data_IF_072660924249
#
_entry.id   IF_072660924249
#
_cell.length_a   1.000
_cell.length_b   1.000
_cell.length_c   1.000
_cell.angle_alpha   90.00
_cell.angle_beta   90.00
_cell.angle_gamma   90.00
#
_symmetry.space_group_name_H-M   'P 1'
#
loop_
_entity.id
_entity.type
_entity.pdbx_description
1 polymer ?
#
# COMPACT_ATOMS: atom_id res chain seq x y z
N UNK A 1 -3.82 -13.69 -34.18
CA UNK A 1 -4.58 -13.46 -33.20
C UNK A 1 -3.64 -14.13 -31.82
N UNK A 2 -3.19 -13.72 -30.63
CA UNK A 2 -2.51 -13.46 -30.06
C UNK A 2 -2.90 -14.43 -28.65
N UNK A 3 -2.21 -14.58 -26.95
CA UNK A 3 -2.31 -14.82 -25.56
C UNK A 3 -3.80 -14.40 -25.19
N UNK A 4 -4.38 -15.92 -25.21
CA UNK A 4 -5.77 -16.06 -24.88
C UNK A 4 -6.05 -16.83 -23.50
N UNK A 5 -7.25 -15.95 -22.56
CA UNK A 5 -7.60 -16.61 -21.52
C UNK A 5 -8.12 -17.50 -21.28
N UNK A 6 -8.93 -18.40 -22.07
CA UNK A 6 -9.56 -19.46 -21.85
C UNK A 6 -9.43 -20.32 -21.18
N UNK A 7 -10.61 -21.37 -20.69
CA UNK A 7 -10.15 -22.69 -20.10
C UNK A 7 -10.05 -23.88 -20.68
N UNK A 8 -10.58 -23.95 -21.83
CA UNK A 8 -10.54 -25.20 -22.71
C UNK A 8 -9.23 -25.56 -23.40
N UNK A 9 -8.18 -24.73 -23.44
CA UNK A 9 -6.96 -25.49 -23.52
C UNK A 9 -6.15 -26.08 -22.93
N UNK A 10 -6.67 -26.02 -21.50
CA UNK A 10 -6.28 -27.00 -20.33
C UNK A 10 -6.81 -28.67 -20.44
N UNK A 11 -6.10 -29.31 -20.03
CA UNK A 11 -6.98 -30.84 -19.54
C UNK A 11 -8.03 -30.43 -18.58
N UNK A 12 -8.62 -31.68 -18.45
CA UNK A 12 -9.73 -31.74 -17.33
C UNK A 12 -9.31 -32.12 -16.08
N UNK A 13 -9.94 -31.74 -15.17
CA UNK A 13 -9.70 -32.14 -13.82
C UNK A 13 -8.83 -33.99 -13.79
N UNK A 14 -9.99 -35.11 -14.71
CA UNK A 14 -9.01 -36.57 -14.90
C UNK A 14 -8.40 -36.51 -15.82
N UNK A 15 -7.74 -35.54 -15.92
CA UNK A 15 -5.89 -34.99 -17.00
C UNK A 15 -6.28 -35.44 -18.56
N UNK A 16 -7.81 -35.89 -18.78
CA UNK A 16 -7.89 -36.14 -20.05
C UNK A 16 -7.48 -34.75 -21.12
N UNK A 17 -7.54 -34.93 -22.45
CA UNK A 17 -6.91 -33.90 -23.35
C UNK A 17 -8.44 -33.49 -23.67
N UNK A 18 -8.95 -31.95 -23.78
CA UNK A 18 -9.98 -31.76 -24.29
C UNK A 18 -9.87 -31.13 -25.99
N UNK A 19 -10.58 -31.28 -27.10
CA UNK A 19 -10.62 -31.09 -28.36
C UNK A 19 -11.44 -29.96 -28.71
N UNK A 20 -10.46 -28.89 -28.86
CA UNK A 20 -10.88 -27.40 -29.17
C UNK A 20 -12.68 -27.39 -30.06
N UNK A 21 -13.44 -26.62 -29.69
CA UNK A 21 -14.80 -26.49 -30.62
C UNK A 21 -14.26 -25.91 -31.49
N UNK A 22 -13.88 -24.79 -31.30
CA UNK A 22 -14.22 -23.00 -31.94
C UNK A 22 -12.64 -22.49 -31.66
N UNK A 23 -12.55 -21.92 -32.72
CA UNK A 23 -11.32 -20.96 -32.90
C UNK A 23 -11.26 -19.54 -31.85
N UNK A 24 -10.36 -19.40 -31.50
CA UNK A 24 -10.07 -18.40 -30.31
C UNK A 24 -11.29 -16.80 -30.61
N UNK A 25 -12.05 -16.28 -29.49
CA UNK A 25 -12.61 -15.12 -29.50
C UNK A 25 -12.17 -14.03 -29.07
N UNK A 26 -12.47 -12.85 -29.81
CA UNK A 26 -12.16 -11.09 -29.20
C UNK A 26 -12.35 -10.90 -27.75
N UNK A 27 -12.91 -11.70 -27.10
CA UNK A 27 -13.29 -11.36 -25.85
C UNK A 27 -12.79 -12.39 -24.77
N UNK A 28 -11.86 -13.11 -25.80
CA UNK A 28 -10.71 -14.11 -24.55
C UNK A 28 -9.65 -13.91 -24.66
N UNK A 29 -9.37 -12.61 -25.21
CA UNK A 29 -7.45 -11.89 -25.47
C UNK A 29 -6.99 -11.37 -24.11
N UNK A 30 -5.80 -12.22 -23.61
CA UNK A 30 -5.02 -11.83 -23.23
C UNK A 30 -4.20 -10.37 -23.90
N UNK A 31 -3.42 -9.44 -23.48
CA UNK A 31 -2.10 -8.30 -23.98
C UNK A 31 -0.74 -9.35 -22.72
N UNK A 32 0.44 -8.92 -23.60
CA UNK A 32 1.41 -8.86 -22.44
C UNK A 32 1.75 -8.31 -21.50
N UNK A 33 2.52 -8.46 -20.57
CA UNK A 33 2.63 -7.89 -19.37
C UNK A 33 3.15 -6.34 -19.43
N UNK A 34 3.28 -5.38 -18.67
CA UNK A 34 3.79 -4.28 -18.98
C UNK A 34 4.84 -3.93 -18.29
N UNK A 35 5.30 -4.87 -17.41
CA UNK A 35 7.34 -4.97 -16.77
C UNK A 35 7.17 -3.79 -16.41
N UNK A 36 6.58 -2.58 -15.36
CA UNK A 36 6.75 -1.32 -15.01
C UNK A 36 8.52 -1.09 -14.27
N UNK A 37 9.16 -0.77 -15.11
CA UNK A 37 10.49 -0.43 -14.69
C UNK A 37 10.63 1.17 -13.85
N UNK A 38 11.54 1.52 -12.89
CA UNK A 38 11.88 3.00 -12.52
C UNK A 38 12.57 3.17 -13.93
N UNK A 39 11.92 4.86 -13.79
CA UNK A 39 12.68 5.89 -14.32
C UNK A 39 11.83 6.54 -14.91
N UNK A 40 11.91 7.61 -15.80
CA UNK A 40 11.14 8.62 -16.17
C UNK A 40 9.83 8.37 -17.03
N UNK A 41 8.62 9.16 -16.37
CA UNK A 41 7.03 8.50 -16.12
C UNK A 41 6.63 8.80 -17.65
N UNK A 42 6.48 7.56 -18.29
CA UNK A 42 6.30 6.97 -19.28
C UNK A 42 4.64 6.28 -19.10
N UNK A 43 3.73 6.56 -19.59
CA UNK A 43 2.24 5.40 -19.70
C UNK A 43 1.74 5.33 -20.92
N UNK A 44 1.26 4.45 -21.26
CA UNK A 44 0.21 4.57 -22.87
C UNK A 44 -0.87 4.21 -22.59
N UNK A 45 -2.04 4.67 -23.27
CA UNK A 45 -3.32 4.08 -22.60
C UNK A 45 -3.80 2.36 -23.57
N UNK A 46 -4.60 1.76 -23.18
CA UNK A 46 -4.99 0.39 -23.88
C UNK A 46 -6.27 0.45 -23.75
N UNK A 47 -7.11 1.52 -24.90
CA UNK A 47 -8.72 0.93 -24.95
C UNK A 47 -9.01 -0.61 -24.48
N UNK A 48 -10.05 -1.18 -23.62
CA UNK A 48 -10.44 -2.49 -23.61
C UNK A 48 -11.76 -2.49 -23.79
N UNK A 49 -12.42 -3.64 -23.64
CA UNK A 49 -14.36 -4.08 -23.76
C UNK A 49 -15.34 -2.97 -23.31
N UNK A 50 -16.03 -2.55 -23.77
CA UNK A 50 -17.02 -1.86 -23.41
C UNK A 50 -16.91 -0.15 -23.65
N UNK A 51 -15.27 0.34 -24.03
CA UNK A 51 -14.81 1.33 -24.68
C UNK A 51 -13.94 2.27 -23.56
N UNK A 52 -13.91 1.30 -22.39
CA UNK A 52 -13.15 2.08 -21.02
C UNK A 52 -11.63 2.21 -21.60
N UNK A 53 -10.85 2.97 -20.88
CA UNK A 53 -9.49 3.25 -21.12
C UNK A 53 -8.82 2.63 -19.99
N UNK A 54 -8.01 1.90 -20.02
CA UNK A 54 -6.42 1.52 -18.81
C UNK A 54 -5.70 2.31 -19.10
N UNK A 55 -4.69 2.37 -18.01
CA UNK A 55 -3.73 3.17 -18.39
C UNK A 55 -2.00 1.96 -17.93
N UNK A 56 -1.28 1.91 -19.07
CA UNK A 56 -0.08 1.37 -18.83
C UNK A 56 0.91 1.69 -18.64
N UNK A 57 1.75 1.99 -17.19
CA UNK A 57 2.89 2.57 -16.99
C UNK A 57 3.64 1.56 -17.41
N UNK A 58 4.66 2.12 -18.24
CA UNK A 58 5.77 1.19 -18.70
C UNK A 58 7.12 2.13 -17.58
N UNK A 59 7.21 3.54 -17.34
CA UNK A 59 8.51 3.43 -16.08
C UNK A 59 7.62 4.51 -15.57
N UNK A 60 7.85 4.32 -14.29
CA UNK A 60 7.60 5.43 -13.16
C UNK A 60 8.78 5.31 -12.47
N UNK A 61 8.60 6.53 -12.13
CA UNK A 61 9.96 7.71 -10.73
C UNK A 61 9.39 7.68 -9.05
N UNK A 62 7.93 8.46 -9.64
CA UNK A 62 7.01 8.91 -8.29
C UNK A 62 6.22 8.09 -7.88
N UNK A 63 5.73 8.23 -6.96
CA UNK A 63 4.45 7.82 -6.42
C UNK A 63 3.70 8.61 -5.12
N UNK A 64 2.50 7.80 -3.87
CA UNK A 64 1.95 8.66 -3.72
C UNK A 64 2.50 7.19 -2.65
N UNK A 65 2.57 8.06 -1.51
CA UNK A 65 2.95 7.01 -0.21
C UNK A 65 2.46 7.65 1.09
N UNK A 66 1.54 6.61 1.64
CA UNK A 66 1.01 6.94 3.18
C UNK A 66 1.60 6.12 4.51
N UNK A 67 2.00 6.84 5.36
CA UNK A 67 2.34 6.68 6.12
C UNK A 67 0.99 6.33 7.50
N UNK A 68 0.91 5.59 7.87
CA UNK A 68 0.00 5.26 8.03
C UNK A 68 -0.72 5.10 9.68
N UNK A 69 1.10 5.34 10.52
CA UNK A 69 0.84 5.78 11.95
C UNK A 69 0.21 6.76 12.41
N UNK A 70 0.47 7.99 11.43
CA UNK A 70 0.35 9.27 11.49
C UNK A 70 -0.89 10.00 10.15
N UNK A 71 -1.05 8.93 9.70
CA UNK A 71 -2.17 9.08 8.42
C UNK A 71 -1.67 10.41 7.65
N UNK A 72 0.04 10.33 7.37
CA UNK A 72 0.01 11.20 6.55
C UNK A 72 0.29 10.38 4.79
N UNK A 73 -0.29 11.58 3.79
CA UNK A 73 0.13 10.96 2.43
C UNK A 73 0.68 11.95 1.94
N UNK A 74 1.71 11.69 1.32
CA UNK A 74 3.14 12.65 0.30
C UNK A 74 3.26 11.61 -1.16
N UNK A 75 3.48 12.62 -1.66
CA UNK A 75 4.23 12.25 -3.43
C UNK A 75 5.57 12.00 -3.21
N UNK A 76 6.09 10.81 -2.93
CA UNK A 76 7.65 10.96 -2.85
C UNK A 76 8.36 10.33 -4.59
N UNK A 77 9.59 10.10 -4.12
CA UNK A 77 10.46 9.87 -5.30
C UNK A 77 10.70 7.90 -4.90
N UNK A 78 10.45 6.64 -5.84
CA UNK A 78 10.87 5.62 -5.82
C UNK A 78 12.28 5.39 -6.05
N UNK A 79 12.96 4.67 -5.32
CA UNK A 79 14.65 4.88 -5.29
C UNK A 79 15.18 4.00 -5.87
N UNK A 80 14.60 2.21 -5.26
CA UNK A 80 14.57 1.06 -5.72
C UNK A 80 13.87 -0.15 -5.64
N UNK A 81 13.66 -1.32 -5.81
CA UNK A 81 13.08 -2.53 -5.49
C UNK A 81 13.85 -3.33 -4.64
N UNK A 82 13.33 -3.68 -3.39
CA UNK A 82 14.45 -4.63 -2.49
C UNK A 82 13.70 -6.12 -2.35
N UNK A 83 12.41 -5.98 -2.53
CA UNK A 83 12.16 -7.32 -2.14
C UNK A 83 10.76 -7.61 -2.87
N UNK A 84 10.56 -9.18 -3.09
CA UNK A 84 9.43 -9.29 -3.74
C UNK A 84 9.15 -10.56 -3.46
N UNK A 85 7.84 -10.96 -3.19
CA UNK A 85 7.45 -12.27 -2.66
C UNK A 85 7.15 -13.25 -3.94
N UNK A 86 6.77 -12.92 -4.55
CA UNK A 86 6.21 -13.80 -6.14
C UNK A 86 7.45 -14.39 -6.56
N UNK A 87 8.58 -13.55 -6.82
CA UNK A 87 9.85 -14.42 -8.02
C UNK A 87 10.97 -13.12 -7.79
N UNK A 88 12.22 -13.63 -6.87
CA UNK A 88 13.26 -12.70 -7.06
C UNK A 88 14.14 -12.00 -8.31
N UNK A 89 13.73 -12.30 -9.26
CA UNK A 89 14.03 -12.05 -10.80
C UNK A 89 13.50 -10.32 -11.00
N UNK A 90 12.06 -10.16 -10.65
CA UNK A 90 12.10 -8.89 -10.33
C UNK A 90 12.23 -7.79 -9.10
N UNK A 91 13.00 -8.16 -8.56
CA UNK A 91 14.35 -7.69 -7.71
C UNK A 91 15.28 -7.81 -8.70
N UNK A 92 15.95 -8.05 -9.70
CA UNK A 92 16.93 -8.32 -9.80
C UNK A 92 16.59 -6.76 -11.20
N UNK A 93 15.65 -7.03 -11.99
CA UNK A 93 15.45 -6.39 -12.62
C UNK A 93 14.56 -5.13 -12.63
N UNK A 94 14.38 -4.59 -11.15
CA UNK A 94 13.70 -3.68 -10.93
C UNK A 94 12.60 -3.08 -11.37
N UNK A 95 11.65 -4.27 -11.61
CA UNK A 95 10.50 -4.04 -12.10
C UNK A 95 9.40 -4.08 -10.07
N UNK A 96 8.48 -2.61 -10.81
CA UNK A 96 7.63 -2.17 -9.72
C UNK A 96 6.37 -3.66 -10.03
N UNK A 97 5.69 -3.93 -8.89
CA UNK A 97 4.77 -4.81 -8.97
C UNK A 97 3.62 -4.90 -8.13
N UNK A 98 2.68 -5.30 -8.23
CA UNK A 98 1.16 -5.43 -6.73
C UNK A 98 2.40 -6.17 -5.46
N UNK A 99 2.05 -5.41 -4.35
CA UNK A 99 3.47 -5.58 -2.90
C UNK A 99 4.53 -5.66 -2.99
N UNK A 100 5.19 -5.48 -4.07
CA UNK A 100 6.78 -5.12 -4.02
C UNK A 100 7.30 -4.58 -2.82
N UNK A 101 8.58 -4.78 -2.21
CA UNK A 101 8.72 -3.52 -1.17
C UNK A 101 10.32 -2.76 -2.20
N UNK A 102 9.89 -1.01 -1.61
CA UNK A 102 11.01 -0.09 -2.90
C UNK A 102 11.29 0.59 -1.37
N UNK A 103 12.17 1.10 -2.24
CA UNK A 103 12.98 2.58 -1.24
C UNK A 103 12.14 3.32 -1.55
N UNK A 104 12.09 4.20 -0.65
CA UNK A 104 11.58 5.27 -0.65
C UNK A 104 12.72 6.63 -0.78
N UNK A 105 12.23 7.82 -0.57
CA UNK A 105 12.74 9.44 -0.07
C UNK A 105 11.80 9.51 0.80
N UNK A 106 12.86 9.67 1.93
CA UNK A 106 12.09 10.24 3.19
C UNK A 106 11.67 11.89 3.31
N UNK A 107 12.30 12.23 2.53
CA UNK A 107 12.44 14.14 2.79
C UNK A 107 10.86 14.58 2.86
N UNK A 108 9.84 14.24 2.26
CA UNK A 108 8.72 15.01 2.01
C UNK A 108 7.87 14.51 3.24
N UNK A 109 8.11 13.59 4.04
CA UNK A 109 8.11 13.03 5.48
C UNK A 109 8.41 13.50 6.42
N UNK A 110 9.60 13.84 6.69
CA UNK A 110 10.76 14.51 7.71
C UNK A 110 10.26 16.01 7.38
N UNK A 111 9.72 17.01 6.33
CA UNK A 111 9.41 17.63 6.11
C UNK A 111 8.18 18.03 7.12
N UNK A 112 7.26 16.94 6.52
CA UNK A 112 5.74 17.16 7.46
C UNK A 112 5.84 16.92 8.98
N UNK A 113 6.98 16.13 9.30
CA UNK A 113 6.74 15.89 10.70
C UNK A 113 7.40 16.86 11.47
N UNK A 114 8.22 16.82 10.88
CA UNK A 114 9.08 18.82 11.65
C UNK A 114 8.10 19.67 11.87
N UNK A 115 7.21 20.15 10.75
CA UNK A 115 6.39 20.75 10.62
C UNK A 115 5.19 20.77 11.39
N UNK A 116 4.99 19.21 11.65
CA UNK A 116 3.29 19.32 12.68
C UNK A 116 3.76 18.78 13.98
N UNK A 117 4.70 18.37 14.49
CA UNK A 117 5.81 18.54 16.27
C UNK A 117 6.57 19.29 16.57
N UNK A 118 6.90 20.22 15.60
CA UNK A 118 8.03 21.11 15.92
C UNK A 118 9.43 20.23 16.91
N UNK A 119 9.63 19.09 16.25
CA UNK A 119 10.69 18.33 16.49
C UNK A 119 11.54 17.73 15.38
N UNK A 120 12.89 17.95 15.45
CA UNK A 120 13.83 17.81 14.74
C UNK A 120 13.85 15.67 14.06
N UNK A 121 13.91 15.56 13.42
CA UNK A 121 13.47 14.13 13.06
C UNK A 121 14.94 13.23 11.75
N UNK A 122 15.65 12.52 12.18
CA UNK A 122 16.46 11.83 11.38
C UNK A 122 18.06 12.27 11.10
N UNK A 123 18.19 12.96 12.36
CA UNK A 123 19.32 14.03 11.97
C UNK A 123 20.61 13.38 13.01
N UNK A 124 21.71 12.99 12.22
CA UNK A 124 22.93 12.94 13.48
C UNK A 124 22.93 13.99 14.33
N UNK A 125 23.21 13.62 15.51
CA UNK A 125 24.02 14.31 16.54
C UNK A 125 25.08 14.68 16.18
N UNK A 126 24.97 16.00 16.07
CA UNK A 126 26.27 17.38 15.95
C UNK A 126 26.14 17.99 14.47
N UNK A 127 25.17 17.38 13.72
CA UNK A 127 25.06 18.00 12.15
C UNK A 127 24.00 19.43 12.45
N UNK A 128 25.28 20.55 12.15
CA UNK A 128 24.02 21.40 12.22
C UNK A 128 22.93 21.81 11.23
N UNK A 129 21.78 22.31 11.33
CA UNK A 129 20.41 23.17 10.27
C UNK A 129 20.93 23.57 9.36
N UNK A 130 19.77 23.57 8.34
CA UNK A 130 20.08 24.50 7.43
C UNK A 130 19.22 25.90 8.36
N UNK A 131 19.50 27.05 7.95
CA UNK A 131 18.77 28.37 8.31
C UNK A 131 17.18 27.75 8.52
N UNK A 132 17.12 27.61 6.83
CA UNK A 132 15.53 27.80 6.82
C UNK A 132 14.90 26.51 7.61
N UNK A 133 15.63 25.90 8.42
CA UNK A 133 15.31 24.41 9.05
C UNK A 133 14.94 24.81 10.35
N UNK A 134 16.34 25.49 10.81
CA UNK A 134 16.11 26.63 11.74
C UNK A 134 14.99 27.67 12.60
N UNK A 135 14.82 28.20 11.75
CA UNK A 135 13.54 28.98 11.70
C UNK A 135 12.16 28.34 11.38
N UNK A 136 11.85 27.45 11.06
CA UNK A 136 10.54 26.52 10.91
C UNK A 136 10.23 25.83 12.33
N UNK A 137 11.46 25.75 13.09
CA UNK A 137 11.50 24.45 14.18
C UNK A 137 11.25 26.06 15.00
N UNK A 138 12.40 26.75 14.92
CA UNK A 138 12.25 27.81 16.41
C UNK A 138 11.25 29.30 16.27
N UNK A 139 10.40 28.95 15.42
CA UNK A 139 9.37 30.38 14.99
C UNK A 139 8.67 30.25 16.23
N UNK A 140 8.33 31.79 16.44
CA UNK A 140 8.18 32.63 17.48
C UNK A 140 6.51 32.01 17.43
N UNK A 141 5.50 31.22 18.37
CA UNK A 141 4.50 31.06 18.36
C UNK A 141 3.68 31.82 19.33
N UNK A 142 2.08 32.32 19.23
CA UNK A 142 1.45 32.51 20.35
C UNK A 142 1.46 31.61 21.17
N UNK A 143 1.00 32.30 22.57
CA UNK A 143 0.71 31.11 23.70
C UNK A 143 -0.16 29.87 23.43
N UNK A 144 -1.37 30.32 22.98
CA UNK A 144 -2.32 28.83 21.90
C UNK A 144 -1.76 28.32 21.11
N UNK A 145 -0.66 28.85 20.50
CA UNK A 145 -0.53 27.67 19.11
C UNK A 145 1.00 27.06 19.90
N UNK A 146 1.51 27.19 20.85
CA UNK A 146 2.56 26.52 21.68
C UNK A 146 1.73 25.47 21.77
N UNK A 147 0.85 25.73 23.41
CA UNK A 147 0.22 24.86 23.99
C UNK A 147 -0.40 23.66 22.90
N UNK A 148 -0.78 24.07 21.80
CA UNK A 148 -1.38 22.90 20.96
C UNK A 148 -0.53 22.08 20.11
N UNK A 149 1.21 22.47 20.05
CA UNK A 149 2.23 21.74 19.76
C UNK A 149 2.62 20.86 21.40
N UNK A 150 2.81 21.61 22.20
CA UNK A 150 3.22 21.13 23.64
C UNK A 150 2.26 19.54 24.12
N UNK A 151 0.96 19.83 23.63
CA UNK A 151 0.15 19.00 23.48
C UNK A 151 0.25 17.56 22.72
N UNK A 152 0.40 17.82 21.37
CA UNK A 152 1.12 16.72 20.54
C UNK A 152 2.58 15.88 20.53
N UNK A 153 3.40 16.65 20.72
CA UNK A 153 4.93 16.49 21.52
C UNK A 153 4.83 14.88 22.35
N UNK A 154 3.78 14.97 23.16
CA UNK A 154 3.21 13.98 24.14
C UNK A 154 3.14 12.62 23.72
N UNK A 155 2.83 12.84 22.39
CA UNK A 155 2.28 11.59 21.22
C UNK A 155 3.42 11.82 20.16
N UNK A 156 4.70 12.32 20.45
CA UNK A 156 5.18 12.21 18.78
C UNK A 156 6.58 11.21 18.95
N UNK A 157 6.21 10.21 19.65
CA UNK A 157 6.93 8.84 19.92
C UNK A 157 7.51 8.11 18.98
N UNK A 158 8.40 7.63 17.81
CA UNK A 158 8.33 6.93 17.02
C UNK A 158 9.29 5.69 16.98
N UNK A 159 9.01 4.82 16.70
CA UNK A 159 9.77 3.73 17.14
C UNK A 159 11.44 3.71 16.31
N UNK A 160 12.16 2.83 17.19
CA UNK A 160 13.63 3.25 16.71
C UNK A 160 14.07 2.58 15.32
N UNK A 161 13.39 1.58 14.75
CA UNK A 161 13.65 0.91 13.55
C UNK A 161 12.97 2.03 12.33
N UNK A 162 12.24 2.70 12.51
CA UNK A 162 12.09 4.25 11.78
C UNK A 162 12.42 5.28 11.86
N UNK A 163 13.23 5.69 12.76
CA UNK A 163 14.47 6.39 13.11
C UNK A 163 15.62 6.40 12.41
N UNK A 164 15.84 4.94 12.30
CA UNK A 164 17.25 4.43 11.61
C UNK A 164 16.76 4.41 10.31
N UNK A 165 15.74 4.28 9.58
CA UNK A 165 15.23 4.72 8.39
C UNK A 165 14.95 6.26 7.77
N UNK A 166 14.69 7.04 9.09
CA UNK A 166 15.05 8.35 8.62
C UNK A 166 16.27 8.77 8.50
N UNK A 167 17.10 8.61 9.18
CA UNK A 167 18.34 8.74 9.29
C UNK A 167 19.56 8.23 8.25
N UNK A 168 18.94 7.19 7.85
CA UNK A 168 19.64 6.91 6.42
C UNK A 168 18.93 7.70 4.91
N UNK A 169 17.91 8.47 5.74
CA UNK A 169 17.49 8.97 4.25
C UNK A 169 15.97 8.14 3.01
N UNK A 170 16.07 7.19 3.46
CA UNK A 170 15.34 6.06 2.88
C UNK A 170 14.48 5.35 3.62
N UNK A 171 13.01 5.30 3.17
CA UNK A 171 12.24 4.37 3.86
C UNK A 171 11.56 3.07 3.28
N UNK A 172 11.29 2.36 3.48
CA UNK A 172 10.83 0.89 3.18
C UNK A 172 9.13 1.18 3.06
N UNK A 173 8.82 1.09 1.92
CA UNK A 173 7.55 1.34 1.34
C UNK A 173 6.38 0.10 0.70
N UNK A 174 4.99 -0.01 0.79
CA UNK A 174 4.68 -1.25 -0.32
C UNK A 174 3.42 -1.01 -1.55
N UNK A 175 4.27 -1.90 -2.74
CA UNK A 175 4.03 -1.88 -3.75
C UNK A 175 2.46 -1.80 -4.63
N UNK A 176 1.44 -1.48 -3.54
CA UNK A 176 -0.04 -1.18 -4.07
C UNK A 176 0.06 -0.31 -5.81
N UNK A 177 0.12 -1.54 -6.96
CA UNK A 177 0.03 -0.43 -8.26
C UNK A 177 -1.19 -1.19 -8.99
N UNK A 178 -2.14 0.24 -9.02
CA UNK A 178 -2.95 0.56 -10.40
C UNK A 178 -3.37 2.08 -11.33
N UNK A 179 -1.62 2.19 -11.84
CA UNK A 179 -2.17 3.10 -12.63
C UNK A 179 -1.96 4.96 -12.25
N UNK A 180 -2.27 4.46 -10.99
CA UNK A 180 -1.25 5.23 -9.64
C UNK A 180 -1.74 4.61 -8.77
N UNK A 181 -0.03 4.80 -7.91
CA UNK A 181 0.72 4.47 -7.01
C UNK A 181 -0.21 4.88 -5.19
N UNK A 182 -0.40 4.36 -4.23
CA UNK A 182 -1.19 4.22 -3.49
C UNK A 182 -0.68 3.29 -2.33
N UNK A 183 0.05 3.61 -1.79
CA UNK A 183 1.55 2.96 -1.14
C UNK A 183 1.25 3.25 0.61
N UNK A 184 1.01 1.38 1.09
CA UNK A 184 1.14 1.82 2.88
C UNK A 184 2.32 1.45 3.49
N UNK A 185 3.05 2.01 4.30
CA UNK A 185 3.99 1.51 5.34
C UNK A 185 4.38 0.81 5.85
N UNK A 186 5.45 0.28 6.02
CA UNK A 186 5.86 -1.08 6.63
C UNK A 186 6.42 -0.49 7.89
N UNK A 187 5.18 -0.19 9.09
CA UNK A 187 5.89 -0.06 10.22
C UNK A 187 5.68 -1.53 11.23
N UNK A 188 6.52 -2.31 12.14
CA UNK A 188 6.73 -3.02 12.54
C UNK A 188 5.62 -3.53 13.67
N UNK A 189 4.76 -4.78 13.60
CA UNK A 189 4.15 -5.77 14.37
C UNK A 189 2.35 -5.43 14.64
N UNK A 190 2.61 -4.21 14.66
CA UNK A 190 1.43 -3.49 15.43
C UNK A 190 0.55 -3.36 14.27
N UNK A 191 0.93 -2.94 12.99
CA UNK A 191 0.23 -3.02 11.64
C UNK A 191 -0.19 -4.34 11.50
N UNK A 192 0.27 -5.27 11.77
CA UNK A 192 -0.27 -6.79 10.98
C UNK A 192 -1.07 -7.51 11.38
N UNK A 193 -1.43 -6.74 12.58
CA UNK A 193 -3.42 -7.15 12.96
C UNK A 193 -4.45 -6.76 12.51
N UNK A 194 -4.18 -5.31 12.29
CA UNK A 194 -5.08 -4.22 12.01
C UNK A 194 -5.85 -3.92 10.18
N UNK A 195 -4.54 -4.31 9.57
CA UNK A 195 -4.45 -4.37 8.02
C UNK A 195 -4.74 -5.60 7.14
N UNK A 196 -5.76 -6.81 7.79
CA UNK A 196 -5.82 -7.98 7.42
C UNK A 196 -7.68 -7.15 6.91
N UNK A 197 -8.30 -6.55 7.71
CA UNK A 197 -10.14 -5.95 7.30
C UNK A 197 -9.59 -5.06 6.09
N UNK A 198 -10.59 -5.39 5.03
CA UNK A 198 -11.08 -4.51 4.08
C UNK A 198 -9.98 -3.84 3.23
N UNK A 199 -10.05 -4.51 2.04
CA UNK A 199 -10.05 -4.14 1.00
C UNK A 199 -10.64 -5.17 -0.42
N UNK A 200 -10.86 -6.35 0.18
CA UNK A 200 -11.87 -7.17 -0.44
C UNK A 200 -13.37 -6.97 -0.51
N UNK A 201 -14.08 -5.89 -1.11
CA UNK A 201 -15.21 -6.32 -1.69
C UNK A 201 -15.62 -5.01 -2.89
N UNK A 202 -15.23 -5.04 -3.88
CA UNK A 202 -16.29 -5.22 -5.24
C UNK A 202 -15.94 -6.76 -6.35
N UNK A 203 -16.81 -7.17 -6.43
CA UNK A 203 -17.42 -7.68 -7.64
C UNK A 203 -17.78 -9.47 -7.20
N UNK A 204 -19.37 -9.15 -6.89
CA UNK A 204 -20.56 -9.86 -7.04
C UNK A 204 -20.03 -11.66 -7.24
N UNK A 205 -20.37 -12.05 -5.83
CA UNK A 205 -21.53 -13.04 -5.37
C UNK A 205 -22.26 -13.13 -4.49
N UNK A 206 -23.34 -13.48 -4.23
CA UNK A 206 -24.64 -14.24 -5.60
C UNK A 206 -24.49 -15.37 -4.53
N UNK A 207 -25.60 -15.62 -4.15
CA UNK A 207 -26.21 -17.01 -3.28
C UNK A 207 -26.11 -17.46 -2.14
N UNK A 208 -26.83 -17.37 -0.94
CA UNK A 208 -27.06 -17.94 -0.01
C UNK A 208 -26.27 -18.22 1.15
N UNK A 209 -26.23 -17.66 2.22
CA UNK A 209 -26.00 -19.04 3.53
C UNK A 209 -24.63 -19.66 3.66
N UNK A 210 -23.97 -19.09 4.41
CA UNK A 210 -22.67 -19.44 4.75
C UNK A 210 -21.87 -19.33 6.44
N UNK A 211 -22.52 -19.87 6.97
CA UNK A 211 -22.17 -20.07 8.58
C UNK A 211 -20.75 -20.74 8.89
N UNK A 212 -19.91 -19.78 8.92
CA UNK A 212 -19.31 -21.23 9.61
C UNK A 212 -18.01 -20.40 10.61
N UNK A 213 -18.59 -21.48 11.67
CA UNK A 213 -17.65 -21.15 13.01
C UNK A 213 -16.19 -21.52 13.14
N UNK A 214 -15.28 -20.54 13.21
CA UNK A 214 -13.65 -20.55 13.92
C UNK A 214 -13.29 -20.74 15.04
N UNK A 215 -13.21 -21.94 15.25
CA UNK A 215 -12.80 -22.29 17.26
C UNK A 215 -11.21 -21.58 16.62
N UNK A 216 -10.92 -20.83 17.54
CA UNK A 216 -9.27 -20.67 17.81
C UNK A 216 -9.21 -21.30 19.02
N UNK A 217 -7.90 -21.81 19.17
CA UNK A 217 -7.46 -22.18 20.19
C UNK A 217 -6.33 -22.09 20.48
N UNK A 218 -6.27 -21.34 22.23
CA UNK A 218 -5.31 -20.42 22.42
C UNK A 218 -5.06 -20.50 23.63
N UNK A 219 -3.69 -21.35 23.97
CA UNK A 219 -3.50 -21.35 25.67
C UNK A 219 -3.04 -19.74 26.14
N UNK A 220 -3.55 -19.85 27.48
CA UNK A 220 -2.86 -18.59 28.67
C UNK A 220 -3.66 -17.43 28.24
N UNK A 221 -3.72 -16.99 29.60
CA UNK A 221 -4.55 -15.40 29.88
C UNK A 221 -5.98 -15.29 29.44
N UNK A 222 -6.61 -15.37 30.37
CA UNK A 222 -8.11 -14.89 30.50
C UNK A 222 -7.99 -13.38 30.59
N UNK A 223 -9.27 -13.05 30.03
CA UNK A 223 -10.02 -11.91 30.38
C UNK A 223 -11.41 -10.84 29.69
N UNK A 224 -11.97 -10.74 30.59
CA UNK A 224 -13.21 -10.19 30.11
C UNK A 224 -14.27 -10.84 29.29
N UNK A 225 -15.41 -11.46 29.84
CA UNK A 225 -16.91 -11.32 29.20
C UNK A 225 -17.40 -9.95 28.88
N UNK A 226 -17.99 -9.77 27.53
CA UNK A 226 -19.10 -8.40 27.32
C UNK A 226 -19.43 -8.50 26.26
N UNK A 227 -21.14 -8.37 26.90
CA UNK A 227 -21.89 -8.89 26.15
C UNK A 227 -22.67 -8.76 24.97
N UNK A 228 -23.47 -9.37 24.50
CA UNK A 228 -24.03 -9.29 23.40
C UNK A 228 -25.54 -8.28 23.59
N UNK A 229 -25.16 -7.64 22.52
CA UNK A 229 -26.56 -6.63 21.81
C UNK A 229 -26.81 -7.05 20.20
N UNK A 230 -27.41 -7.44 20.24
CA UNK A 230 -27.95 -7.54 18.43
C UNK A 230 -28.52 -6.11 18.20
N UNK A 231 -28.60 -4.92 17.49
CA UNK A 231 -28.92 -4.26 16.88
C UNK A 231 -29.70 -4.46 15.25
N UNK A 232 -30.94 -5.04 15.79
CA UNK A 232 -31.38 -5.58 14.54
C UNK A 232 -32.50 -4.33 14.02
N UNK A 233 -31.86 -3.54 12.52
CA UNK A 233 -32.06 -2.65 11.67
C UNK A 233 -33.31 -3.08 10.65
N UNK A 234 -34.26 -3.21 11.06
CA UNK A 234 -35.59 -3.36 9.87
C UNK A 234 -35.61 -2.48 8.73
N UNK A 235 -35.28 -2.94 7.95
CA UNK A 235 -35.85 -1.68 6.71
C UNK A 235 -36.69 -2.39 5.90
N UNK A 236 -37.90 -1.78 6.46
CA UNK A 236 -39.38 -1.73 5.74
C UNK A 236 -39.02 -1.10 4.29
N UNK A 237 -39.30 -2.04 3.38
CA UNK A 237 -39.70 -1.49 1.97
C UNK A 237 -41.08 -1.19 1.63
N UNK A 238 -41.30 -0.02 1.28
CA UNK A 238 -42.21 0.62 0.43
C UNK A 238 -41.82 1.08 -1.19
#
# INVERSE_FOLDING_TARGET
MGISRDNWHKRRKTGGKRKPYHKKRKYELGRPAANTKIGARRIHTVRVRGGNKKYRALRLDNGNFSWGSECCTRKTRIIDVVYNASNNELVRTKTLVKNCIVLVDSLPFRQWYEAHYATPLGRKKGAKLSPEEEEILNRKRSKKTQKKYDERKKNAKISSLLEEQFQQGKLLGKSNICGRIIFTWISGECCLKVFILEYESVIMCGSLSCAYVLKYKYQGSVFGVFNKKVFTFHKNYK
#
